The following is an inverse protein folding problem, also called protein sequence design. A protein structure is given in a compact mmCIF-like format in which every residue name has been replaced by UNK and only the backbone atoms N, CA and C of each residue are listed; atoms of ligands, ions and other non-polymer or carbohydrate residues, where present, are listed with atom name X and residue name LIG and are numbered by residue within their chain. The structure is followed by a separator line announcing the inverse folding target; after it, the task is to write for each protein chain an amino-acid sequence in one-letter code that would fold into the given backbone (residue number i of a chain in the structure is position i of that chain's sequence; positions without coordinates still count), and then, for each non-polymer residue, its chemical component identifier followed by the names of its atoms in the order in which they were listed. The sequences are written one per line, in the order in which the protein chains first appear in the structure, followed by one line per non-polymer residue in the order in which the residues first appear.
data_IF_726955247222
#
_entry.id   IF_726955247222
#
_cell.length_a   1.000
_cell.length_b   1.000
_cell.length_c   1.000
_cell.angle_alpha   90.00
_cell.angle_beta   90.00
_cell.angle_gamma   90.00
#
_symmetry.space_group_name_H-M   'P 1'
#
loop_
_entity.id
_entity.type
_entity.pdbx_description
1 polymer ?
#
# COMPACT_ATOMS: atom_id res chain seq x y z
N UNK A 1 2.51 -8.97 -29.75
CA UNK A 1 2.33 -8.92 -28.33
C UNK A 1 3.35 -8.09 -27.01
N UNK A 2 2.79 -6.82 -26.24
CA UNK A 2 3.74 -6.33 -26.20
C UNK A 2 4.20 -7.07 -24.86
N UNK A 3 5.34 -7.16 -24.57
CA UNK A 3 6.29 -7.59 -23.37
C UNK A 3 5.79 -6.60 -22.70
N UNK A 4 4.96 -7.06 -21.56
CA UNK A 4 5.15 -6.34 -19.90
C UNK A 4 6.44 -5.82 -19.51
N UNK A 5 6.90 -4.91 -19.77
CA UNK A 5 8.64 -4.25 -19.52
C UNK A 5 8.42 -4.29 -17.89
N UNK A 6 9.29 -5.74 -17.50
CA UNK A 6 8.90 -5.56 -15.58
C UNK A 6 9.25 -4.24 -15.36
N UNK A 7 8.41 -3.22 -14.42
CA UNK A 7 8.67 -2.53 -13.99
C UNK A 7 9.83 -2.70 -13.12
N UNK A 8 10.98 -1.70 -12.75
CA UNK A 8 11.88 -1.78 -12.02
C UNK A 8 11.60 -1.93 -10.41
N UNK A 9 12.04 -2.56 -9.70
CA UNK A 9 11.56 -2.91 -8.31
C UNK A 9 12.29 -2.09 -7.56
N UNK A 10 11.27 -1.35 -6.79
CA UNK A 10 11.73 0.01 -5.68
C UNK A 10 12.62 -0.61 -4.88
N UNK A 11 13.48 0.80 -4.60
CA UNK A 11 15.20 0.06 -4.37
C UNK A 11 14.38 0.94 -2.79
N UNK A 12 13.43 1.82 -2.67
CA UNK A 12 13.20 2.57 -1.07
C UNK A 12 11.29 2.29 -0.79
N UNK A 13 11.33 2.04 0.38
CA UNK A 13 9.66 1.92 0.98
C UNK A 13 8.89 3.47 0.43
N UNK A 14 9.20 4.63 0.44
CA UNK A 14 8.93 5.68 -0.29
C UNK A 14 8.70 5.34 -1.70
N UNK A 15 9.32 4.76 -2.66
CA UNK A 15 9.25 4.94 -3.85
C UNK A 15 8.24 3.75 -4.10
N UNK A 16 7.95 2.74 -3.01
CA UNK A 16 6.96 1.20 -3.71
C UNK A 16 6.36 2.08 -2.84
N UNK A 17 5.72 2.60 -1.84
CA UNK A 17 4.64 3.84 -1.46
C UNK A 17 3.90 4.38 -2.70
N UNK A 18 4.86 5.38 -3.26
CA UNK A 18 4.47 6.19 -4.11
C UNK A 18 4.28 5.40 -5.53
N UNK A 19 4.81 4.64 -5.65
CA UNK A 19 4.36 4.20 -7.44
C UNK A 19 3.10 3.14 -7.34
N UNK A 20 3.12 2.35 -5.94
CA UNK A 20 1.96 1.65 -5.14
C UNK A 20 0.66 2.69 -5.41
N UNK A 21 1.13 4.15 -4.96
CA UNK A 21 -0.58 4.99 -4.92
C UNK A 21 -0.54 5.26 -6.63
N UNK A 22 0.44 5.50 -7.04
CA UNK A 22 0.48 5.19 -8.44
C UNK A 22 -0.98 4.58 -9.76
N UNK A 23 -0.32 3.15 -9.18
CA UNK A 23 -0.60 1.84 -9.47
C UNK A 23 -2.57 1.85 -8.95
N UNK A 24 -2.50 2.28 -7.77
CA UNK A 24 -4.03 2.29 -7.39
C UNK A 24 -4.94 3.37 -7.60
N UNK A 25 -4.27 4.79 -7.82
CA UNK A 25 -5.01 5.79 -8.08
C UNK A 25 -4.93 6.26 -9.66
N UNK A 26 -4.05 5.89 -10.41
CA UNK A 26 -4.46 6.12 -12.37
C UNK A 26 -4.32 5.05 -12.58
N UNK A 27 -4.02 3.46 -12.46
CA UNK A 27 -4.11 2.65 -13.24
C UNK A 27 -5.44 1.85 -12.91
N UNK A 28 -6.03 2.21 -11.54
CA UNK A 28 -6.97 1.20 -10.61
C UNK A 28 -6.50 -0.06 -10.60
N UNK A 29 -4.94 -0.54 -10.86
CA UNK A 29 -4.32 -1.35 -10.62
C UNK A 29 -4.43 -2.05 -9.36
N UNK A 30 -5.31 -2.46 -8.63
CA UNK A 30 -5.26 -2.42 -7.11
C UNK A 30 -4.35 -4.08 -6.44
N UNK A 31 -3.98 -4.76 -7.67
CA UNK A 31 -3.09 -6.38 -7.76
C UNK A 31 -1.56 -5.68 -7.30
N UNK A 32 -1.79 -4.68 -8.54
CA UNK A 32 -0.11 -4.34 -8.15
C UNK A 32 0.30 -2.90 -7.48
N UNK A 33 -1.02 -2.39 -6.69
CA UNK A 33 -1.04 -1.54 -5.76
C UNK A 33 -0.49 -2.06 -4.66
N UNK A 34 -0.94 -3.38 -4.28
CA UNK A 34 -0.82 -4.22 -3.38
C UNK A 34 0.53 -4.90 -3.02
N UNK A 35 1.18 -5.48 -4.31
CA UNK A 35 2.67 -5.77 -4.32
C UNK A 35 3.34 -4.62 -4.03
N UNK A 36 3.38 -3.65 -4.51
CA UNK A 36 4.10 -1.95 -4.40
C UNK A 36 4.36 -2.18 -2.75
N UNK A 37 2.90 -1.70 -2.10
CA UNK A 37 2.52 -1.67 -0.59
C UNK A 37 3.23 -2.81 0.36
N UNK A 38 3.03 -4.13 0.18
CA UNK A 38 4.17 -5.15 0.24
C UNK A 38 5.50 -5.20 0.29
N UNK A 39 6.01 -4.80 -0.75
CA UNK A 39 7.90 -4.26 -1.23
C UNK A 39 7.83 -3.33 0.13
N UNK A 40 7.30 -2.02 -0.02
CA UNK A 40 7.41 -0.85 0.98
C UNK A 40 7.72 -1.50 2.47
N UNK A 41 6.91 -2.63 3.01
CA UNK A 41 7.18 -3.32 4.23
C UNK A 41 8.14 -3.98 4.35
N UNK A 42 8.62 -4.62 3.36
CA UNK A 42 10.20 -5.52 3.30
C UNK A 42 11.27 -4.28 3.01
N UNK A 43 11.44 -3.17 3.06
CA UNK A 43 12.77 -2.35 2.66
C UNK A 43 12.81 -1.50 3.96
N UNK A 44 12.62 -2.08 4.97
CA UNK A 44 13.02 -1.23 6.44
C UNK A 44 12.32 0.56 6.34
N UNK A 45 10.80 0.52 5.98
CA UNK A 45 10.13 1.52 5.94
C UNK A 45 10.35 2.71 7.88
N UNK A 46 10.12 3.76 7.92
CA UNK A 46 9.95 4.41 8.74
C UNK A 46 8.78 4.26 9.25
N UNK A 47 8.21 4.48 10.43
CA UNK A 47 6.61 4.35 10.97
C UNK A 47 5.55 5.19 9.96
N UNK A 48 5.94 6.26 9.68
CA UNK A 48 5.06 6.97 8.19
C UNK A 48 4.90 6.27 6.67
N UNK A 49 6.17 5.46 6.97
CA UNK A 49 5.93 4.93 4.95
C UNK A 49 4.93 3.47 5.63
N UNK A 50 5.40 3.13 6.76
CA UNK A 50 4.91 1.41 7.13
C UNK A 50 3.54 1.96 7.21
N UNK A 51 2.89 3.23 8.03
CA UNK A 51 1.61 3.30 8.29
C UNK A 51 0.58 3.64 6.93
N UNK A 52 1.38 4.03 5.85
CA UNK A 52 1.20 4.76 4.91
C UNK A 52 0.60 3.60 4.11
N UNK A 53 1.76 2.50 3.76
CA UNK A 53 1.78 1.58 3.29
C UNK A 53 0.52 1.08 3.38
N UNK A 54 0.41 0.70 4.73
CA UNK A 54 -0.47 -0.52 5.27
C UNK A 54 -2.18 0.07 4.89
N UNK A 55 -1.95 1.85 5.56
CA UNK A 55 -3.57 2.03 5.09
C UNK A 55 -3.92 2.22 3.44
N UNK A 56 -3.25 2.05 2.72
CA UNK A 56 -3.16 2.17 1.06
C UNK A 56 -3.45 0.64 0.74
N UNK A 57 -2.95 -0.21 1.40
CA UNK A 57 -3.01 -1.59 1.29
C UNK A 57 -4.57 -1.99 1.72
N UNK A 58 -4.76 -1.41 2.58
CA UNK A 58 -6.61 -1.18 2.92
C UNK A 58 -7.20 -1.21 2.17
N UNK A 59 -6.91 -0.08 2.13
CA UNK A 59 -7.96 0.83 0.50
C UNK A 59 -8.20 0.18 -0.63
N UNK A 60 -7.11 -0.53 -0.63
CA UNK A 60 -6.76 -1.60 -2.37
C UNK A 60 -7.49 -2.58 -1.80
N UNK A 61 -7.41 -3.16 -0.62
CA UNK A 61 -8.21 -4.50 -0.30
C UNK A 61 -9.98 -4.52 -0.38
N UNK A 62 -10.05 -3.28 -0.10
CA UNK A 62 -11.56 -3.01 0.52
C UNK A 62 -11.98 -2.61 -1.10
N UNK A 63 -11.28 -1.70 -2.41
CA UNK A 63 -11.87 -1.80 -3.54
C UNK A 63 -12.00 -3.35 -4.00
N UNK A 64 -10.91 -4.45 -3.95
CA UNK A 64 -11.26 -5.78 -4.18
C UNK A 64 -12.39 -6.32 -2.99
N UNK A 65 -12.90 -5.97 -2.39
CA UNK A 65 -14.25 -6.33 -1.13
C UNK A 65 -13.31 -7.43 0.05
N UNK A 66 -11.94 -7.43 -0.19
CA UNK A 66 -11.85 -8.25 0.98
C UNK A 66 -11.47 -7.56 2.10
N UNK A 67 -12.73 -7.68 2.53
CA UNK A 67 -13.23 -7.11 3.97
C UNK A 67 -12.45 -6.82 5.35
N UNK A 68 -12.06 -8.74 5.29
CA UNK A 68 -10.83 -9.30 6.62
C UNK A 68 -9.69 -8.17 6.28
N UNK A 69 -9.10 -8.76 4.91
CA UNK A 69 -7.71 -7.75 4.95
C UNK A 69 -7.88 -6.34 4.97
N UNK A 70 -8.68 -5.66 4.96
CA UNK A 70 -8.57 -4.32 4.65
C UNK A 70 -8.60 -4.00 6.12
N UNK A 71 -9.47 -4.85 6.83
CA UNK A 71 -9.76 -4.27 8.37
C UNK A 71 -7.87 -4.34 8.77
N UNK A 72 -7.85 -5.77 8.68
CA UNK A 72 -6.37 -6.19 9.40
C UNK A 72 -4.96 -5.21 8.84
N UNK A 73 -4.92 -4.60 7.76
CA UNK A 73 -4.40 -3.56 7.42
C UNK A 73 -4.39 -2.15 8.05
N UNK A 74 -5.87 -2.08 8.10
CA UNK A 74 -6.05 -0.98 9.03
C UNK A 74 -5.53 -0.99 10.52
N UNK A 75 -6.16 -2.03 10.58
CA UNK A 75 -5.72 -2.33 12.64
C UNK A 75 -3.94 -2.36 12.73
N UNK A 76 -3.57 -2.30 11.83
CA UNK A 76 -2.03 -2.61 11.74
C UNK A 76 -1.45 -1.45 11.86
N UNK A 77 -1.36 -0.16 10.48
CA UNK A 77 -1.80 0.96 10.12
C UNK A 77 -1.39 1.76 12.20
N UNK A 78 -2.73 1.55 12.45
CA UNK A 78 -2.93 2.21 13.55
C UNK A 78 -2.23 1.71 14.86
N UNK A 79 -2.23 0.22 14.94
CA UNK A 79 -2.18 -0.08 16.82
C UNK A 79 -0.15 -0.44 16.55
N UNK A 80 0.40 -0.61 15.32
CA UNK A 80 1.93 -0.94 15.28
C UNK A 80 2.84 0.43 15.17
N UNK A 81 2.04 1.68 13.75
CA UNK A 81 2.90 2.65 13.53
C UNK A 81 1.76 4.01 13.69
N UNK A 82 0.86 4.02 14.59
CA UNK A 82 0.23 5.32 14.81
C UNK A 82 0.00 6.27 13.88
N UNK A 83 -1.04 5.12 12.50
CA UNK A 83 -1.52 6.14 12.15
C UNK A 83 -2.63 6.62 12.69
N UNK A 84 -3.08 8.10 12.73
CA UNK A 84 -3.85 8.84 13.37
C UNK A 84 -5.16 8.17 12.94
N UNK A 85 -6.03 8.34 13.13
CA UNK A 85 -7.57 8.20 13.41
C UNK A 85 -8.01 9.69 12.12
N UNK A 86 -7.55 10.36 12.05
CA UNK A 86 -8.35 11.56 11.79
C UNK A 86 -7.67 11.34 10.12
N UNK A 87 -6.82 10.63 9.98
CA UNK A 87 -6.56 10.23 7.97
C UNK A 87 -7.40 8.94 7.94
N UNK A 88 -7.65 8.26 8.89
CA UNK A 88 -8.47 6.39 8.29
C UNK A 88 -9.78 6.79 8.31
N UNK A 89 -10.61 8.47 8.58
CA UNK A 89 -11.89 8.39 8.77
C UNK A 89 -12.57 9.68 7.58
N UNK A 90 -11.43 9.68 6.29
CA UNK A 90 -11.77 10.80 5.23
C UNK A 90 -12.53 10.04 4.59
#
# INVERSE_FOLDING_TARGET
MAAKVAKPVPTSAKQAVEEGLEAFNERKDYAEALRLFNAAMGLKPTNEEASAALYNAGCAHAKQKEWQKASDAILRAVNDYNLKLSVALQ
#
